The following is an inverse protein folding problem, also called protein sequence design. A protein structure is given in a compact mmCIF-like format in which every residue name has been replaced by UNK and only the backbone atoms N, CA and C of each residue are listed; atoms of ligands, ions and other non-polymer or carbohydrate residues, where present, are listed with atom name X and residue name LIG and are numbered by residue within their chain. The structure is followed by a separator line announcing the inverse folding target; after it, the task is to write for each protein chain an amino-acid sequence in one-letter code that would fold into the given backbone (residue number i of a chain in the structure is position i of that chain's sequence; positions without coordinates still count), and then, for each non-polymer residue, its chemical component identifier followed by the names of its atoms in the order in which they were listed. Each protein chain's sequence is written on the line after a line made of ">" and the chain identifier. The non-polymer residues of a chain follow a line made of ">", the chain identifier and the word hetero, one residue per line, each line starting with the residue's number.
data_IF_537224259959
#
_entry.id   IF_537224259959
#
_cell.length_a   1.000
_cell.length_b   1.000
_cell.length_c   1.000
_cell.angle_alpha   90.00
_cell.angle_beta   90.00
_cell.angle_gamma   90.00
#
_symmetry.space_group_name_H-M   'P 1'
#
loop_
_entity.id
_entity.type
_entity.pdbx_description
1 polymer ?
#
# COMPACT_ATOMS: atom_id res chain seq x y z
N UNK A 1 1.49 -9.30 5.80
CA UNK A 1 2.44 -8.98 5.30
C UNK A 1 2.39 -7.78 4.12
N UNK A 2 0.92 -7.42 3.60
CA UNK A 2 0.73 -6.70 2.40
C UNK A 2 1.34 -5.59 2.75
N UNK A 3 1.70 -4.59 1.86
CA UNK A 3 2.30 -3.62 1.48
C UNK A 3 4.06 -4.04 0.89
N UNK A 4 4.38 -5.14 1.84
CA UNK A 4 6.01 -5.30 1.28
C UNK A 4 5.67 -5.93 0.10
N UNK A 5 7.08 -5.49 -0.44
CA UNK A 5 7.89 -6.21 -2.13
C UNK A 5 7.30 -7.64 -1.83
N UNK A 6 6.75 -8.09 -3.19
CA UNK A 6 6.02 -9.29 -3.64
C UNK A 6 6.87 -10.65 -3.11
N UNK A 7 8.09 -10.11 -3.61
CA UNK A 7 9.30 -11.24 -2.98
C UNK A 7 9.53 -11.22 -1.59
N UNK A 8 9.38 -10.58 -0.62
CA UNK A 8 9.86 -10.16 0.83
C UNK A 8 7.91 -11.18 1.43
N UNK A 9 7.45 -10.86 0.65
CA UNK A 9 5.75 -11.11 1.00
C UNK A 9 5.54 -12.69 0.98
N UNK A 10 5.92 -13.22 0.00
CA UNK A 10 5.95 -14.36 -0.27
C UNK A 10 6.61 -15.23 0.82
N UNK A 11 8.03 -14.61 1.06
CA UNK A 11 9.13 -15.41 1.80
C UNK A 11 8.34 -15.32 3.29
N UNK A 12 8.11 -14.20 3.66
CA UNK A 12 6.84 -13.73 5.26
C UNK A 12 5.83 -14.99 5.08
N UNK A 13 5.29 -14.98 3.76
CA UNK A 13 4.12 -16.48 3.91
C UNK A 13 4.57 -17.42 4.19
N UNK A 14 5.24 -18.27 3.38
CA UNK A 14 5.75 -19.47 3.04
C UNK A 14 6.54 -19.94 4.10
N UNK A 15 7.26 -19.12 4.96
CA UNK A 15 7.81 -19.53 6.43
C UNK A 15 7.36 -19.37 7.76
N UNK A 16 6.21 -19.25 7.54
CA UNK A 16 5.06 -19.55 8.52
C UNK A 16 4.78 -20.82 8.41
N UNK A 17 5.01 -21.22 10.48
CA UNK A 17 4.88 -22.44 10.52
C UNK A 17 4.36 -23.36 10.05
N UNK A 18 2.86 -23.24 9.62
CA UNK A 18 1.75 -24.05 9.05
C UNK A 18 1.77 -24.18 7.75
N UNK A 19 2.11 -23.25 7.22
CA UNK A 19 2.58 -23.44 5.59
C UNK A 19 3.45 -23.87 5.54
N UNK A 20 4.93 -23.58 6.09
CA UNK A 20 6.40 -24.06 5.76
C UNK A 20 6.40 -25.71 5.91
N UNK A 21 5.42 -26.55 7.10
CA UNK A 21 5.13 -27.53 8.06
C UNK A 21 4.60 -28.21 6.31
N UNK A 22 3.61 -27.91 5.94
CA UNK A 22 2.54 -28.46 5.10
C UNK A 22 3.53 -28.41 3.57
N UNK A 23 4.06 -27.57 3.34
CA UNK A 23 5.29 -27.21 1.97
C UNK A 23 6.41 -28.50 2.24
N UNK A 24 6.80 -28.77 3.12
CA UNK A 24 8.17 -29.57 3.41
C UNK A 24 7.26 -31.07 3.41
N UNK A 25 5.75 -31.23 3.88
CA UNK A 25 5.41 -32.50 3.44
C UNK A 25 5.13 -32.75 2.23
N UNK A 26 4.69 -31.89 1.74
CA UNK A 26 4.18 -31.86 -0.07
C UNK A 26 5.82 -32.22 -0.55
N UNK A 27 6.58 -31.55 -0.54
CA UNK A 27 7.68 -31.33 -1.19
C UNK A 27 9.30 -32.15 -0.73
N UNK A 28 8.85 -32.17 0.72
CA UNK A 28 10.19 -33.71 1.22
C UNK A 28 11.09 -32.69 1.76
N UNK A 29 10.90 -30.93 1.60
CA UNK A 29 12.37 -30.19 2.25
C UNK A 29 11.54 -28.75 2.89
N UNK A 30 11.87 -28.36 3.59
CA UNK A 30 11.83 -27.20 3.83
C UNK A 30 11.70 -25.85 2.50
N UNK A 31 11.21 -25.03 2.60
CA UNK A 31 11.20 -23.63 1.54
C UNK A 31 12.67 -23.45 1.55
N UNK A 32 12.98 -22.90 0.05
CA UNK A 32 14.36 -22.43 -0.20
C UNK A 32 13.83 -21.06 -0.88
N UNK A 33 14.88 -19.97 -1.09
CA UNK A 33 15.15 -19.39 -1.90
C UNK A 33 14.83 -19.20 -3.22
N UNK A 34 15.09 -20.19 -4.02
CA UNK A 34 14.79 -21.01 -5.21
C UNK A 34 13.61 -21.39 -5.50
N UNK A 35 12.36 -21.35 -4.40
CA UNK A 35 11.21 -21.94 -4.43
C UNK A 35 10.82 -20.61 -4.21
N UNK A 36 10.72 -19.42 -3.64
CA UNK A 36 10.46 -18.40 -3.66
C UNK A 36 10.19 -17.28 -4.88
N UNK A 37 11.27 -17.44 -5.55
CA UNK A 37 11.29 -17.03 -6.79
C UNK A 37 10.81 -17.79 -7.91
N UNK A 38 10.49 -18.84 -8.03
CA UNK A 38 9.74 -19.83 -8.76
C UNK A 38 8.42 -19.41 -8.47
N UNK A 39 7.68 -19.15 -7.43
CA UNK A 39 6.92 -18.94 -7.07
C UNK A 39 6.05 -17.61 -7.37
N UNK A 40 7.05 -16.62 -7.13
CA UNK A 40 7.28 -15.10 -7.63
C UNK A 40 7.03 -15.20 -9.34
N UNK A 41 7.75 -15.57 -9.69
CA UNK A 41 7.65 -15.63 -11.41
C UNK A 41 6.28 -16.25 -11.98
N UNK A 42 5.71 -16.90 -10.93
CA UNK A 42 4.33 -17.75 -11.56
C UNK A 42 2.77 -16.86 -11.24
N UNK A 43 3.60 -15.93 -10.02
CA UNK A 43 2.40 -15.13 -9.40
C UNK A 43 2.37 -13.65 -9.91
N UNK A 44 3.24 -12.93 -10.55
CA UNK A 44 3.60 -11.64 -10.65
C UNK A 44 2.80 -11.43 -12.47
N UNK A 45 2.95 -12.65 -13.43
CA UNK A 45 1.74 -12.29 -14.37
C UNK A 45 0.23 -12.31 -14.35
N UNK A 46 -0.17 -13.46 -13.53
CA UNK A 46 -1.41 -13.35 -13.05
C UNK A 46 -1.99 -12.09 -12.20
N UNK A 47 -1.24 -11.46 -10.67
CA UNK A 47 -1.22 -10.66 -10.21
C UNK A 47 -1.66 -9.35 -11.37
N UNK A 48 -0.64 -9.37 -11.99
CA UNK A 48 -0.60 -7.93 -13.15
C UNK A 48 -2.29 -7.98 -13.90
N UNK A 49 -2.67 -9.15 -14.42
CA UNK A 49 -4.05 -9.28 -14.85
C UNK A 49 -5.18 -9.21 -13.85
N UNK A 50 -5.12 -9.68 -12.79
CA UNK A 50 -5.81 -9.26 -11.23
C UNK A 50 -6.29 -8.08 -10.60
N UNK A 51 -4.85 -7.75 -10.65
CA UNK A 51 -4.35 -6.27 -10.28
C UNK A 51 -5.33 -5.12 -11.17
N UNK A 52 -5.45 -5.52 -12.21
CA UNK A 52 -5.68 -4.10 -13.40
C UNK A 52 -7.55 -4.44 -13.19
N UNK A 53 -7.82 -5.59 -13.23
CA UNK A 53 -9.70 -5.52 -12.84
C UNK A 53 -10.11 -5.04 -11.09
N UNK A 54 -8.84 -5.10 -10.47
CA UNK A 54 -9.36 -4.38 -9.45
C UNK A 54 -8.58 -2.89 -9.09
N UNK A 55 -8.59 -2.32 -9.97
CA UNK A 55 -7.95 -0.78 -10.11
C UNK A 55 -9.36 0.07 -9.98
N UNK A 56 -9.92 0.56 -9.47
CA UNK A 56 -11.09 1.02 -9.26
C UNK A 56 -10.66 2.02 -8.16
N UNK A 57 -11.27 3.04 -8.23
CA UNK A 57 -10.30 4.32 -7.33
C UNK A 57 -11.57 4.31 -6.15
N UNK A 58 -10.35 4.18 -5.13
CA UNK A 58 -11.70 4.53 -3.25
C UNK A 58 -12.56 5.26 -3.75
N UNK A 59 -13.96 5.63 -3.11
CA UNK A 59 -14.89 6.95 -3.58
C UNK A 59 -14.58 7.97 -2.67
N UNK A 60 -14.46 8.65 -3.33
CA UNK A 60 -14.02 10.29 -2.86
C UNK A 60 -12.32 10.82 -3.31
N UNK A 61 -11.62 9.78 -3.81
CA UNK A 61 -10.42 9.82 -4.01
C UNK A 61 -10.47 10.55 -5.19
N UNK A 62 -10.52 11.32 -6.16
CA UNK A 62 -10.73 12.05 -7.23
C UNK A 62 -11.36 13.16 -6.75
N UNK A 63 -11.88 13.31 -5.76
CA UNK A 63 -12.56 14.84 -5.66
C UNK A 63 -11.69 15.57 -4.56
N UNK A 64 -10.76 14.41 -3.18
CA UNK A 64 -9.70 14.40 -2.90
C UNK A 64 -8.18 15.02 -3.69
N UNK A 65 -8.09 13.99 -4.79
CA UNK A 65 -6.59 14.52 -5.63
C UNK A 65 -6.97 16.27 -6.20
N UNK A 66 -8.58 16.60 -6.85
CA UNK A 66 -8.86 17.98 -7.41
C UNK A 66 -8.54 18.74 -6.02
N UNK A 67 -8.17 19.02 -4.78
CA UNK A 67 -8.51 19.60 -3.75
C UNK A 67 -7.27 19.79 -3.37
N UNK A 68 -5.91 18.23 -3.50
CA UNK A 68 -5.14 18.93 -3.46
C UNK A 68 -4.18 19.58 -4.60
N UNK A 69 -4.57 19.54 -5.77
CA UNK A 69 -4.44 20.38 -7.18
C UNK A 69 -4.73 21.47 -7.14
N UNK A 70 -5.76 21.86 -6.65
CA UNK A 70 -6.12 23.12 -6.21
C UNK A 70 -5.13 24.06 -5.05
N UNK A 71 -4.59 23.09 -4.09
CA UNK A 71 -4.04 23.82 -3.27
C UNK A 71 -2.55 23.96 -3.75
N UNK A 72 -1.99 23.05 -5.13
CA UNK A 72 -0.65 23.20 -5.50
C UNK A 72 0.04 22.33 -4.97
N UNK A 73 -0.84 21.15 -4.47
CA UNK A 73 0.09 20.50 -3.26
C UNK A 73 0.35 18.99 -4.53
N UNK A 74 1.42 18.10 -5.16
CA UNK A 74 2.32 17.62 -5.46
C UNK A 74 2.10 16.19 -5.26
N UNK A 75 1.58 15.24 -6.20
CA UNK A 75 0.88 13.65 -5.58
C UNK A 75 1.98 12.78 -6.45
N UNK A 76 2.35 12.36 -5.72
CA UNK A 76 3.43 10.91 -5.94
C UNK A 76 3.02 9.88 -5.31
N UNK A 77 3.32 8.37 -6.08
CA UNK A 77 3.19 7.18 -5.57
C UNK A 77 3.99 6.04 -5.41
N UNK A 78 4.44 5.41 -4.25
CA UNK A 78 5.36 4.95 -3.74
C UNK A 78 4.46 3.30 -3.65
N UNK A 79 5.09 2.31 -4.17
CA UNK A 79 4.08 0.84 -3.96
C UNK A 79 5.04 -0.65 -3.33
N UNK A 80 4.68 -1.42 -3.24
CA UNK A 80 4.87 -2.70 -3.07
C UNK A 80 5.01 -3.86 -4.19
N UNK A 81 4.24 -3.25 -5.40
CA UNK A 81 4.07 -3.53 -6.70
C UNK A 81 5.35 -3.30 -7.31
N UNK A 82 5.77 -4.90 -8.17
CA UNK A 82 6.74 -4.21 -9.22
C UNK A 82 6.06 -3.52 -10.37
N UNK A 83 6.91 -2.68 -11.22
CA UNK A 83 6.80 -2.44 -12.69
C UNK A 83 5.55 -2.85 -13.26
N UNK A 84 6.07 -4.28 -13.64
CA UNK A 84 4.95 -5.24 -14.50
C UNK A 84 3.82 -4.92 -14.10
N UNK A 85 3.29 -5.12 -12.71
CA UNK A 85 2.07 -4.99 -12.19
C UNK A 85 1.05 -3.68 -12.64
N UNK A 86 2.37 -2.69 -12.00
CA UNK A 86 1.77 -1.07 -12.26
C UNK A 86 1.66 -0.84 -13.96
N UNK A 87 2.09 -1.84 -14.81
CA UNK A 87 1.57 -1.03 -16.02
C UNK A 87 0.45 -1.62 -16.42
N UNK A 88 -0.31 -2.41 -15.73
CA UNK A 88 -1.41 -2.83 -15.71
C UNK A 88 -2.42 -2.28 -15.24
N UNK A 89 -2.40 -1.37 -13.86
CA UNK A 89 -2.85 -1.16 -13.18
C UNK A 89 -3.15 0.53 -13.40
N UNK A 90 -1.76 1.22 -13.54
CA UNK A 90 -1.74 3.00 -14.11
C UNK A 90 -3.15 3.47 -14.71
N UNK A 91 -2.62 2.55 -16.05
CA UNK A 91 -3.65 2.86 -17.38
C UNK A 91 -5.68 2.89 -16.87
N UNK A 92 -5.56 1.80 -16.13
CA UNK A 92 -7.03 1.74 -15.64
C UNK A 92 -7.02 3.25 -14.11
N UNK A 93 -6.32 3.15 -13.49
CA UNK A 93 -6.36 4.37 -12.80
C UNK A 93 -6.55 5.74 -13.27
N UNK A 94 -5.50 5.93 -14.27
CA UNK A 94 -5.70 7.29 -15.23
C UNK A 94 -6.64 7.52 -16.27
N UNK A 95 -7.64 6.56 -16.61
CA UNK A 95 -9.00 6.61 -17.00
C UNK A 95 -9.95 7.00 -15.85
N UNK A 96 -9.58 7.15 -14.80
CA UNK A 96 -10.88 7.15 -13.95
C UNK A 96 -10.35 8.64 -13.09
N UNK A 97 -8.76 9.02 -13.67
CA UNK A 97 -8.68 10.58 -13.44
C UNK A 97 -7.60 10.82 -12.53
N UNK A 98 -6.91 9.81 -12.05
CA UNK A 98 -5.59 9.40 -11.15
C UNK A 98 -4.44 9.73 -11.75
N UNK A 99 -3.40 10.28 -12.03
CA UNK A 99 -2.52 10.23 -12.78
C UNK A 99 -1.36 10.97 -11.65
N UNK A 100 -0.81 10.07 -10.94
CA UNK A 100 0.47 10.47 -10.38
C UNK A 100 1.34 11.04 -10.91
N UNK A 101 2.48 11.81 -10.11
CA UNK A 101 3.31 12.85 -10.47
C UNK A 101 4.34 11.60 -11.06
N UNK A 102 4.90 10.86 -10.17
CA UNK A 102 5.49 9.61 -10.16
C UNK A 102 5.03 8.30 -9.35
N UNK A 103 5.70 7.06 -9.79
CA UNK A 103 5.12 6.03 -9.40
C UNK A 103 6.49 5.28 -9.06
N UNK A 104 6.65 4.94 -7.60
CA UNK A 104 7.94 4.25 -7.66
C UNK A 104 7.36 3.02 -6.80
N UNK A 105 8.11 2.01 -7.82
CA UNK A 105 7.39 0.26 -7.74
C UNK A 105 8.93 -0.27 -7.13
N UNK A 106 8.49 -1.77 -6.43
CA UNK A 106 9.75 -2.05 -5.93
C UNK A 106 11.16 -2.60 -6.36
N UNK A 107 10.73 -2.81 -7.55
CA UNK A 107 11.52 -3.23 -9.00
C UNK A 107 12.83 -2.06 -8.94
N UNK A 108 12.04 -0.67 -8.54
CA UNK A 108 12.37 0.14 -9.08
C UNK A 108 13.95 0.75 -7.80
N UNK A 109 14.22 -0.27 -6.85
CA UNK A 109 14.83 0.16 -5.65
C UNK A 109 16.19 -1.05 -5.44
N UNK A 110 17.05 -0.77 -4.79
CA UNK A 110 18.14 -2.10 -4.40
C UNK A 110 17.19 -2.47 -2.97
N UNK A 111 16.45 -1.79 -2.10
CA UNK A 111 16.03 -2.28 -0.53
C UNK A 111 14.54 -1.09 -0.70
N UNK A 112 13.35 -2.10 -0.81
CA UNK A 112 12.02 -1.80 -0.82
C UNK A 112 11.33 -1.54 0.58
N UNK A 113 10.21 -1.42 0.84
CA UNK A 113 9.21 -1.04 2.17
C UNK A 113 10.11 -2.45 3.21
N UNK A 114 10.18 -1.51 4.66
CA UNK A 114 9.96 -0.88 5.09
C UNK A 114 11.03 0.47 5.04
N UNK A 115 12.00 0.05 4.06
CA UNK A 115 13.07 1.28 3.94
C UNK A 115 12.66 2.40 3.48
N UNK A 116 13.22 3.83 3.83
CA UNK A 116 12.79 5.09 3.54
C UNK A 116 13.22 5.30 1.60
N UNK A 117 13.71 4.13 0.94
CA UNK A 117 14.32 4.63 -0.42
C UNK A 117 13.64 4.96 -1.57
N UNK A 118 12.17 4.35 -1.36
CA UNK A 118 10.95 4.78 -2.04
C UNK A 118 10.40 6.35 -1.67
N UNK A 119 10.24 6.93 -0.79
CA UNK A 119 10.24 7.91 -0.10
C UNK A 119 11.10 9.15 -0.75
N UNK A 120 12.19 8.83 -0.31
CA UNK A 120 13.35 9.49 -1.08
C UNK A 120 13.09 9.85 -2.70
N UNK A 121 13.49 8.84 -3.52
CA UNK A 121 13.15 8.58 -4.30
C UNK A 121 12.24 9.50 -4.99
N UNK A 122 10.85 9.10 -4.32
CA UNK A 122 9.58 10.10 -5.26
C UNK A 122 9.79 11.34 -4.78
N UNK A 123 10.36 12.14 -3.28
CA UNK A 123 10.52 13.48 -3.21
C UNK A 123 11.75 13.90 -4.28
N UNK A 124 13.04 13.34 -4.42
CA UNK A 124 13.80 13.55 -5.90
C UNK A 124 12.77 13.98 -6.90
N UNK A 125 12.23 12.80 -7.09
CA UNK A 125 11.52 12.69 -8.37
C UNK A 125 10.73 14.30 -8.63
N UNK A 126 10.15 14.51 -7.54
CA UNK A 126 9.01 15.97 -7.45
C UNK A 126 9.55 16.71 -6.93
N UNK A 127 10.82 16.93 -7.26
CA UNK A 127 11.55 17.96 -6.22
C UNK A 127 11.21 18.60 -5.10
N UNK A 128 11.03 17.94 -4.16
CA UNK A 128 10.34 18.27 -2.87
C UNK A 128 11.33 17.86 -1.60
N UNK A 129 11.17 18.60 -0.74
CA UNK A 129 11.81 18.43 0.81
C UNK A 129 11.25 19.97 1.54
N UNK A 130 11.54 19.66 2.73
CA UNK A 130 12.13 18.50 3.57
C UNK A 130 11.62 17.66 3.66
N UNK A 131 11.68 16.17 4.25
CA UNK A 131 10.70 15.30 4.65
C UNK A 131 9.57 15.55 5.49
N UNK A 132 9.73 16.57 6.44
CA UNK A 132 8.37 17.07 7.19
C UNK A 132 7.71 17.95 6.26
N UNK A 133 8.01 18.18 5.31
CA UNK A 133 6.71 18.88 4.32
C UNK A 133 6.40 17.90 3.44
N UNK A 134 6.54 16.91 3.37
CA UNK A 134 5.79 15.81 2.81
C UNK A 134 4.84 14.31 3.38
N UNK A 135 3.96 14.29 3.17
CA UNK A 135 2.82 13.46 3.92
C UNK A 135 2.97 11.99 3.31
N UNK A 136 3.27 10.80 4.08
CA UNK A 136 3.08 9.39 3.80
C UNK A 136 1.76 9.44 3.78
N UNK A 137 0.88 8.82 3.24
CA UNK A 137 -0.62 8.01 3.09
C UNK A 137 -0.38 6.58 2.77
N UNK A 138 -0.91 5.64 3.60
CA UNK A 138 -1.53 4.32 3.41
C UNK A 138 -1.68 3.64 4.28
N UNK A 139 -2.34 2.77 4.07
CA UNK A 139 -3.38 1.43 4.33
C UNK A 139 -2.21 0.26 5.08
N UNK A 140 -1.15 0.15 5.05
CA UNK A 140 -0.48 -0.98 5.26
C UNK A 140 0.50 -0.64 6.45
N UNK A 141 0.94 -1.58 7.21
CA UNK A 141 1.66 -1.23 8.08
C UNK A 141 3.55 -1.09 7.67
N UNK A 142 4.01 -1.67 6.64
CA UNK A 142 5.07 -1.27 5.80
C UNK A 142 5.13 -0.17 5.27
N UNK A 143 3.86 0.15 4.66
CA UNK A 143 3.82 1.56 3.91
C UNK A 143 4.31 3.15 5.18
N UNK A 144 3.20 2.57 6.22
CA UNK A 144 3.62 3.83 7.46
C UNK A 144 4.90 3.62 7.79
N UNK A 145 5.90 2.49 8.05
CA UNK A 145 6.91 2.47 8.32
C UNK A 145 8.19 2.75 7.30
N UNK A 146 7.47 2.88 5.90
CA UNK A 146 8.21 3.47 5.02
C UNK A 146 8.23 5.48 5.09
N UNK A 147 7.12 5.78 5.42
CA UNK A 147 7.23 7.05 5.98
C UNK A 147 7.96 7.19 7.23
N UNK A 148 7.76 6.74 8.47
CA UNK A 148 7.97 7.26 9.38
C UNK A 148 9.62 7.04 9.54
N UNK A 149 10.29 6.18 8.91
CA UNK A 149 11.81 5.87 8.29
C UNK A 149 12.41 6.98 7.49
N UNK A 150 11.30 7.92 6.77
CA UNK A 150 11.74 9.01 5.62
C UNK A 150 11.93 10.07 6.88
N UNK A 151 11.30 10.02 7.77
CA UNK A 151 11.11 11.44 8.29
C UNK A 151 9.83 12.33 8.26
N UNK A 152 8.95 11.48 7.65
CA UNK A 152 8.06 12.15 7.08
C UNK A 152 6.82 12.38 7.92
N UNK A 153 5.98 13.03 8.10
CA UNK A 153 4.25 12.93 8.96
C UNK A 153 3.67 11.80 8.22
N UNK A 154 3.64 10.77 9.02
CA UNK A 154 2.58 9.92 8.17
C UNK A 154 0.57 9.89 8.93
N UNK A 155 0.13 9.15 7.75
CA UNK A 155 -1.27 9.20 7.59
C UNK A 155 -2.02 7.68 7.57
N UNK A 156 -2.45 7.06 8.30
CA UNK A 156 -3.25 5.89 8.13
C UNK A 156 -4.27 5.91 7.64
N UNK A 157 -4.40 4.65 6.90
CA UNK A 157 -6.25 4.48 5.94
C UNK A 157 -6.94 3.86 6.92
N UNK A 158 -7.79 3.29 7.54
CA UNK A 158 -8.60 2.63 8.42
C UNK A 158 -9.54 1.71 7.38
N UNK A 159 -10.86 2.30 7.80
CA UNK A 159 -11.85 1.41 7.03
C UNK A 159 -11.53 1.62 5.20
N UNK A 160 -11.18 2.08 4.46
CA UNK A 160 -10.87 1.62 3.53
C UNK A 160 -9.50 0.81 3.00
N UNK A 161 -9.03 0.83 3.66
CA UNK A 161 -7.27 0.14 3.64
C UNK A 161 -7.67 -1.19 3.94
N UNK A 162 -6.58 -2.04 2.95
CA UNK A 162 -6.11 -3.25 3.11
C UNK A 162 -6.47 -4.25 4.83
N UNK A 163 -6.58 -3.65 5.49
CA UNK A 163 -6.59 -4.60 7.13
C UNK A 163 -8.01 -4.95 7.12
N UNK A 164 -9.00 -3.63 7.18
CA UNK A 164 -10.59 -3.97 6.96
C UNK A 164 -10.73 -5.44 6.00
N UNK A 165 -10.29 -4.95 4.65
CA UNK A 165 -10.48 -6.04 3.37
C UNK A 165 -11.57 -6.41 2.89
N UNK A 166 -12.59 -4.80 3.39
CA UNK A 166 -14.10 -5.29 3.12
C UNK A 166 -14.40 -4.29 1.71
N UNK A 167 -15.49 -4.85 0.69
CA UNK A 167 -15.78 -3.53 -0.29
C UNK A 167 -16.37 -2.84 0.32
N UNK A 168 -16.75 -1.57 -0.65
CA UNK A 168 -17.82 -0.69 -0.13
C UNK A 168 -19.04 -1.03 -0.17
N UNK A 169 -19.96 -2.01 -0.64
CA UNK A 169 -20.97 -2.89 -0.29
C UNK A 169 -21.18 -3.06 0.88
N UNK A 170 -19.69 -3.96 1.10
CA UNK A 170 -19.52 -4.92 2.51
C UNK A 170 -19.86 -4.33 3.83
N UNK A 171 -18.65 -2.95 3.70
CA UNK A 171 -18.60 -2.02 4.86
C UNK A 171 -19.86 -1.41 5.15
N UNK A 172 -20.89 -1.42 3.89
CA UNK A 172 -22.12 -0.46 4.11
C UNK A 172 -22.95 -0.89 4.42
N UNK A 173 -22.86 -2.28 4.49
CA UNK A 173 -23.98 -3.15 4.92
C UNK A 173 -23.50 -3.86 6.75
N UNK A 174 -22.79 -3.56 7.10
CA UNK A 174 -22.33 -3.71 8.56
C UNK A 174 -23.26 -2.87 10.04
N UNK A 175 -23.08 -3.23 10.80
CA UNK A 175 -23.79 -2.38 12.21
C UNK A 175 -23.05 -1.54 11.92
N UNK A 176 -22.99 -0.44 12.96
CA UNK A 176 -22.20 0.68 13.53
C UNK A 176 -21.27 0.14 14.48
N UNK A 177 -21.07 -1.03 15.50
CA UNK A 177 -21.08 -1.57 16.20
C UNK A 177 -19.86 -2.36 15.41
N UNK A 178 -19.90 -2.88 14.06
CA UNK A 178 -19.03 -3.91 13.87
C UNK A 178 -17.95 -2.92 12.87
N UNK A 179 -18.66 -1.81 12.33
CA UNK A 179 -18.01 -0.73 11.77
C UNK A 179 -16.79 -0.08 12.52
N UNK A 180 -17.29 -0.18 14.16
CA UNK A 180 -16.64 0.98 15.05
C UNK A 180 -15.43 -0.44 15.60
N UNK A 181 -15.45 -1.63 15.36
CA UNK A 181 -14.54 -2.56 15.56
C UNK A 181 -13.79 -3.03 14.74
N UNK A 182 -14.05 -2.90 13.42
CA UNK A 182 -12.81 -2.73 12.12
C UNK A 182 -11.87 -1.16 12.51
N UNK A 183 -12.45 -0.46 12.49
CA UNK A 183 -12.00 1.28 12.32
C UNK A 183 -11.05 0.80 13.49
N UNK A 184 -10.86 0.74 14.67
CA UNK A 184 -10.24 0.26 16.27
C UNK A 184 -9.25 -0.83 16.00
N UNK A 185 -9.63 -1.70 15.43
CA UNK A 185 -8.71 -2.51 15.08
C UNK A 185 -7.62 -1.98 13.51
N UNK A 186 -8.36 -1.75 13.03
CA UNK A 186 -7.34 -1.27 11.31
C UNK A 186 -6.51 0.23 12.17
N UNK A 187 -7.06 0.84 12.88
CA UNK A 187 -6.50 2.23 14.17
C UNK A 187 -5.13 1.88 14.91
N UNK A 188 -5.33 0.73 15.84
CA UNK A 188 -4.63 -0.18 16.33
C UNK A 188 -2.77 -1.03 15.78
N UNK A 189 -3.48 -1.15 14.74
CA UNK A 189 -2.49 -1.46 13.40
C UNK A 189 -1.55 -0.58 12.95
N UNK A 190 -2.13 0.27 12.61
CA UNK A 190 -1.67 1.98 12.06
C UNK A 190 -1.21 2.80 13.12
N UNK A 191 -1.46 3.04 13.90
CA UNK A 191 -0.54 3.64 14.82
C UNK A 191 0.67 2.68 16.05
N UNK A 192 0.60 1.57 15.87
CA UNK A 192 1.47 0.57 16.22
C UNK A 192 2.99 0.96 15.05
N UNK A 193 2.40 0.36 13.48
CA UNK A 193 3.28 0.98 13.05
C UNK A 193 3.98 2.59 13.22
N UNK A 194 3.51 3.32 13.88
CA UNK A 194 3.71 4.22 13.76
C UNK A 194 3.31 5.62 12.63
N UNK A 195 1.77 5.83 12.51
CA UNK A 195 0.72 6.56 11.98
C UNK A 195 0.74 7.83 12.92
N UNK A 196 0.52 8.84 12.14
CA UNK A 196 0.62 10.10 13.29
C UNK A 196 -0.80 10.40 13.30
N UNK A 197 -1.40 10.29 12.44
CA UNK A 197 -2.89 10.06 12.04
C UNK A 197 -3.70 9.32 11.35
N UNK A 198 -4.65 9.02 11.71
CA UNK A 198 -5.76 7.71 11.37
C UNK A 198 -6.94 8.45 10.87
N UNK A 199 -7.26 7.99 9.58
CA UNK A 199 -8.48 8.58 9.35
C UNK A 199 -9.70 7.29 8.47
N UNK A 200 -10.76 7.56 8.27
CA UNK A 200 -10.85 6.37 7.99
C UNK A 200 -10.97 5.76 5.94
N UNK A 201 -11.08 7.16 5.54
CA UNK A 201 -10.97 7.13 4.15
C UNK A 201 -10.28 8.28 3.54
N UNK A 202 -9.08 7.68 2.48
CA UNK A 202 -8.48 9.02 1.48
C UNK A 202 -9.38 10.60 1.12
N UNK A 203 -10.65 10.37 1.12
CA UNK A 203 -11.48 10.94 1.06
C UNK A 203 -11.87 11.88 2.56
N UNK A 204 -11.43 11.99 3.05
CA UNK A 204 -10.90 12.74 4.68
C UNK A 204 -9.50 13.52 4.69
N UNK A 205 -8.71 13.40 4.26
CA UNK A 205 -7.35 13.75 4.29
C UNK A 205 -7.34 15.62 3.73
N UNK A 206 -7.84 15.88 3.31
CA UNK A 206 -8.16 17.61 2.89
C UNK A 206 -8.49 18.20 4.04
N UNK A 207 -9.17 17.53 5.36
CA UNK A 207 -9.81 17.91 6.38
C UNK A 207 -8.33 18.36 7.34
N UNK A 208 -7.63 17.21 7.51
CA UNK A 208 -6.04 17.70 7.65
C UNK A 208 -5.43 18.23 7.73
N UNK A 209 -5.37 18.96 6.41
CA UNK A 209 -4.25 20.13 5.74
C UNK A 209 -4.63 21.03 6.31
N UNK A 210 -5.62 21.43 6.72
CA UNK A 210 -6.24 22.61 6.97
C UNK A 210 -5.58 23.76 7.99
#
# INVERSE_FOLDING_TARGET
>A
PMGLPKRDHIDVMINQPRIAAAWEQSNGSAPTDTDIDTILARFEPINAEVAARHADLIPGALDMLHELDRRGIKVGSTTGYTRLIMRSVLPVAASQGYSPLNCVCSDDLLVGRPGPLGMYKSMVDLGVFPPSAVIKVDDTAPGIAEGVAAGCPTVGIALSGNHVGLTVAELAALSEDEVEQHRASATAMLEAAGADFVIDTVADLPKLLS
#
